data_IF_513909379559
#
_entry.id   IF_513909379559
#
_cell.length_a   1.000
_cell.length_b   1.000
_cell.length_c   1.000
_cell.angle_alpha   90.00
_cell.angle_beta   90.00
_cell.angle_gamma   90.00
#
_symmetry.space_group_name_H-M   'P 1'
#
loop_
_entity.id
_entity.type
_entity.pdbx_description
1 polymer ?
#
# COMPACT_ATOMS: atom_id res chain seq x y z
N UNK A 1 68.06 -15.33 52.92
CA UNK A 1 67.95 -14.13 52.36
C UNK A 1 66.83 -14.04 51.19
N UNK A 2 65.87 -12.75 51.05
CA UNK A 2 65.06 -12.58 51.83
C UNK A 2 64.08 -12.90 50.56
N UNK A 3 62.48 -13.56 51.41
CA UNK A 3 61.09 -13.42 50.05
C UNK A 3 60.37 -11.94 49.63
N UNK A 4 60.42 -11.73 48.72
CA UNK A 4 59.44 -10.59 48.45
C UNK A 4 58.48 -10.96 48.76
N UNK A 5 56.96 -10.47 49.75
CA UNK A 5 55.84 -10.31 49.94
C UNK A 5 55.01 -8.76 49.78
N UNK A 6 54.64 -8.89 48.40
CA UNK A 6 54.01 -7.94 48.09
C UNK A 6 52.29 -7.39 49.29
N UNK A 7 52.41 -7.11 50.03
CA UNK A 7 50.41 -6.55 51.00
C UNK A 7 49.78 -5.99 50.03
N UNK A 8 48.45 -6.77 49.93
CA UNK A 8 47.56 -5.97 49.15
C UNK A 8 46.70 -4.85 50.25
N UNK A 9 46.87 -4.00 49.34
CA UNK A 9 46.11 -2.91 50.41
C UNK A 9 44.60 -2.33 50.22
N UNK A 10 43.61 -2.30 51.01
CA UNK A 10 42.49 -2.03 51.10
C UNK A 10 41.86 -1.07 50.53
N UNK A 11 40.81 -1.11 49.80
CA UNK A 11 40.08 -0.26 49.06
C UNK A 11 39.24 0.69 50.34
N UNK A 12 39.06 1.98 50.34
CA UNK A 12 38.12 2.50 51.31
C UNK A 12 36.49 2.35 50.99
N UNK A 13 35.87 1.81 51.99
CA UNK A 13 34.80 1.94 52.35
C UNK A 13 33.85 3.25 51.65
N UNK A 14 32.37 3.14 50.86
CA UNK A 14 31.56 3.91 50.77
C UNK A 14 30.30 4.18 51.69
N UNK A 15 30.10 5.34 51.82
CA UNK A 15 28.72 5.87 52.89
C UNK A 15 27.54 5.47 52.45
N UNK A 16 27.00 4.84 53.02
CA UNK A 16 25.21 4.53 52.84
C UNK A 16 24.50 5.73 52.28
N UNK A 17 22.88 5.78 52.39
CA UNK A 17 21.90 7.04 52.41
C UNK A 17 21.79 7.69 51.35
N UNK A 18 20.58 7.67 50.40
CA UNK A 18 19.22 7.35 50.63
C UNK A 18 18.21 7.43 49.38
N UNK A 19 17.26 6.44 49.02
CA UNK A 19 16.42 6.86 48.28
C UNK A 19 15.35 7.73 47.71
N UNK A 20 14.80 8.49 46.90
CA UNK A 20 14.04 9.45 46.99
C UNK A 20 12.46 8.24 46.24
N UNK A 21 11.62 9.05 47.65
CA UNK A 21 10.14 8.19 47.45
C UNK A 21 9.52 8.25 46.51
N UNK A 22 8.59 7.31 45.75
CA UNK A 22 7.67 6.55 45.32
C UNK A 22 6.28 7.86 45.48
N UNK A 23 5.55 8.69 44.39
CA UNK A 23 4.32 9.37 44.65
C UNK A 23 3.49 8.37 44.87
N UNK A 24 2.80 8.42 46.13
CA UNK A 24 1.54 7.83 47.01
C UNK A 24 0.24 7.76 45.77
N UNK A 25 -0.38 6.43 45.69
CA UNK A 25 -1.87 6.51 45.29
C UNK A 25 -2.70 7.28 45.88
N UNK A 26 -3.22 8.32 45.38
CA UNK A 26 -5.00 8.51 45.88
C UNK A 26 -5.54 7.59 45.55
N UNK A 27 -6.20 7.25 47.14
CA UNK A 27 -7.37 6.88 47.14
C UNK A 27 -8.75 7.72 47.46
N UNK A 28 -9.89 8.59 47.18
CA UNK A 28 -10.84 8.63 47.44
C UNK A 28 -11.61 9.07 46.50
N UNK A 29 -12.96 8.26 46.96
CA UNK A 29 -14.43 8.36 46.64
C UNK A 29 -15.04 9.95 45.64
N UNK A 30 -16.18 9.87 45.38
CA UNK A 30 -17.52 10.54 45.57
C UNK A 30 -18.32 9.93 44.73
N UNK A 31 -19.27 9.21 44.59
CA UNK A 31 -20.18 9.20 43.37
C UNK A 31 -21.27 10.38 44.21
N UNK A 32 -22.05 10.88 42.80
CA UNK A 32 -23.01 11.70 42.49
C UNK A 32 -23.34 12.37 41.49
N UNK A 33 -24.27 11.72 40.03
CA UNK A 33 -25.86 12.02 40.13
C UNK A 33 -25.73 12.41 38.83
N UNK A 34 -26.27 12.37 37.64
CA UNK A 34 -27.15 12.66 36.79
C UNK A 34 -27.47 14.05 36.93
N UNK A 35 -27.32 15.02 35.66
CA UNK A 35 -28.45 15.77 35.94
C UNK A 35 -29.57 15.56 34.71
N UNK A 36 -30.96 15.78 35.83
CA UNK A 36 -32.01 15.49 35.61
C UNK A 36 -32.09 16.84 34.30
N UNK A 37 -32.82 16.55 33.18
CA UNK A 37 -33.26 17.26 32.26
C UNK A 37 -34.56 18.21 32.67
N UNK A 38 -34.69 18.73 33.36
CA UNK A 38 -35.38 20.34 34.06
C UNK A 38 -35.94 21.15 33.13
N UNK A 39 -36.83 20.51 32.33
CA UNK A 39 -38.08 21.64 31.59
C UNK A 39 -37.99 22.74 32.46
N UNK A 40 -37.48 23.23 32.12
CA UNK A 40 -38.10 25.00 32.47
C UNK A 40 -39.33 25.51 31.82
N UNK A 41 -40.29 25.00 32.03
CA UNK A 41 -41.52 25.63 31.35
C UNK A 41 -42.03 27.12 32.09
N UNK A 42 -40.82 28.08 32.35
CA UNK A 42 -41.28 29.46 32.77
C UNK A 42 -40.51 30.47 32.76
N UNK A 43 -40.88 31.25 31.43
CA UNK A 43 -40.36 32.40 31.11
C UNK A 43 -41.63 33.10 30.04
N UNK A 44 -42.80 32.32 29.75
CA UNK A 44 -43.63 33.11 29.10
C UNK A 44 -44.59 33.82 29.46
N UNK A 45 -44.74 34.54 30.78
CA UNK A 45 -45.06 35.34 31.53
C UNK A 45 -44.72 36.90 31.88
N UNK A 46 -44.43 37.72 31.03
CA UNK A 46 -43.48 38.75 31.23
C UNK A 46 -43.27 39.48 29.71
N UNK A 47 -44.04 39.54 29.11
CA UNK A 47 -44.36 40.60 28.04
C UNK A 47 -45.29 41.15 27.02
N UNK A 48 -46.24 41.22 28.32
CA UNK A 48 -47.67 41.82 28.10
C UNK A 48 -48.20 42.88 28.91
N UNK A 49 -47.51 44.39 29.36
CA UNK A 49 -47.88 45.42 29.89
C UNK A 49 -46.99 46.85 29.17
N UNK A 50 -47.55 46.75 28.32
CA UNK A 50 -47.93 48.27 27.84
C UNK A 50 -48.96 48.55 26.09
N UNK A 51 -49.78 49.80 26.52
CA UNK A 51 -51.03 49.38 25.58
C UNK A 51 -50.57 50.26 24.28
N UNK A 52 -51.89 50.77 23.76
CA UNK A 52 -51.88 51.18 22.20
C UNK A 52 -51.34 52.57 22.13
N UNK A 53 -50.64 53.33 21.30
CA UNK A 53 -50.59 54.26 20.85
C UNK A 53 -49.56 54.64 20.01
N UNK A 54 -49.99 54.68 18.50
CA UNK A 54 -49.63 55.26 17.72
C UNK A 54 -48.50 54.75 16.71
N UNK A 55 -48.84 54.54 15.31
CA UNK A 55 -47.95 53.95 14.23
C UNK A 55 -48.00 53.27 13.62
N UNK A 56 -48.44 52.50 11.90
CA UNK A 56 -48.09 51.63 11.42
C UNK A 56 -46.82 51.80 11.49
N UNK A 57 -46.09 50.49 11.71
CA UNK A 57 -44.93 50.29 11.19
C UNK A 57 -44.45 49.85 10.05
N UNK A 58 -43.62 50.95 9.23
CA UNK A 58 -43.36 50.65 8.30
C UNK A 58 -42.55 49.33 7.71
N UNK A 59 -42.89 48.75 6.96
CA UNK A 59 -42.37 47.64 6.15
C UNK A 59 -40.89 48.11 5.77
N UNK A 60 -39.90 47.64 6.53
CA UNK A 60 -38.72 47.83 5.96
C UNK A 60 -38.09 46.81 5.31
N UNK A 61 -37.34 47.24 4.32
CA UNK A 61 -37.01 46.18 3.28
C UNK A 61 -36.06 45.48 3.72
N UNK A 62 -36.61 44.27 3.72
CA UNK A 62 -35.26 43.24 4.38
C UNK A 62 -34.13 43.04 3.63
N UNK A 63 -33.36 42.67 4.63
CA UNK A 63 -31.46 42.81 3.60
C UNK A 63 -31.64 42.04 2.20
N UNK A 64 -30.98 42.25 1.64
CA UNK A 64 -30.82 41.45 0.19
C UNK A 64 -30.79 40.00 0.12
N UNK A 65 -31.17 39.49 0.17
CA UNK A 65 -30.81 37.97 0.47
C UNK A 65 -29.74 37.77 -0.99
N UNK A 66 -28.80 37.68 -0.15
CA UNK A 66 -27.37 36.94 -0.95
C UNK A 66 -28.13 35.55 -1.45
N UNK A 67 -28.04 35.67 -2.73
CA UNK A 67 -28.52 34.41 -3.12
C UNK A 67 -26.39 34.17 -3.14
N UNK A 68 -26.66 32.57 -2.02
CA UNK A 68 -25.57 32.13 -2.58
C UNK A 68 -25.24 31.05 -3.78
N UNK A 69 -24.86 31.48 -4.84
CA UNK A 69 -24.61 30.71 -6.46
C UNK A 69 -23.29 29.41 -5.38
N UNK A 70 -24.02 28.59 -4.94
CA UNK A 70 -23.58 27.56 -4.86
C UNK A 70 -22.33 27.46 -6.24
N UNK A 71 -20.98 27.68 -6.01
CA UNK A 71 -20.51 28.36 -7.18
C UNK A 71 -19.97 26.51 -7.50
N UNK A 72 -20.49 25.68 -7.84
CA UNK A 72 -20.18 24.30 -8.40
C UNK A 72 -18.72 24.52 -9.12
N UNK A 73 -17.87 24.72 -8.63
CA UNK A 73 -16.13 24.29 -9.04
C UNK A 73 -16.29 23.31 -9.75
N UNK A 74 -16.40 23.28 -11.02
CA UNK A 74 -16.57 22.60 -12.14
C UNK A 74 -14.99 21.98 -11.82
N UNK A 75 -14.91 20.90 -11.39
CA UNK A 75 -13.48 20.08 -11.75
C UNK A 75 -12.31 20.59 -12.59
N UNK A 76 -12.18 21.47 -12.60
CA UNK A 76 -10.90 21.40 -13.98
C UNK A 76 -9.85 20.64 -13.68
N UNK A 77 -9.95 19.84 -14.77
CA UNK A 77 -8.81 18.78 -15.16
C UNK A 77 -7.74 19.49 -14.89
N UNK A 78 -6.81 19.30 -14.36
CA UNK A 78 -5.55 20.41 -13.85
C UNK A 78 -4.79 20.10 -15.65
N UNK A 79 -3.88 20.65 -16.49
CA UNK A 79 -2.79 20.81 -17.23
C UNK A 79 -1.62 18.86 -16.83
N UNK A 80 -2.62 18.14 -17.94
CA UNK A 80 -1.56 16.93 -17.67
C UNK A 80 -0.08 16.94 -17.43
N UNK A 81 0.24 16.49 -16.40
CA UNK A 81 1.52 16.43 -16.07
C UNK A 81 2.44 15.54 -16.90
N UNK A 82 3.68 15.91 -17.16
CA UNK A 82 4.47 15.29 -18.36
C UNK A 82 4.91 13.85 -17.28
N UNK A 83 4.62 13.83 -16.11
CA UNK A 83 4.59 11.69 -15.41
C UNK A 83 3.59 11.48 -15.76
N UNK A 84 2.35 12.04 -15.71
CA UNK A 84 1.01 11.38 -16.40
C UNK A 84 0.91 11.15 -17.85
N UNK A 85 1.53 11.61 -18.74
CA UNK A 85 1.36 11.15 -20.22
C UNK A 85 2.73 9.69 -20.55
N UNK A 86 3.70 10.07 -19.07
CA UNK A 86 4.91 8.82 -19.98
C UNK A 86 3.55 7.79 -18.77
N UNK A 87 3.53 7.84 -17.45
CA UNK A 87 2.65 6.44 -17.78
C UNK A 87 1.69 6.10 -18.01
N UNK A 88 0.70 7.15 -18.82
CA UNK A 88 -0.30 6.59 -19.71
C UNK A 88 0.44 5.38 -21.09
N UNK A 89 1.58 6.07 -21.42
CA UNK A 89 2.45 5.77 -22.58
C UNK A 89 3.40 4.38 -22.20
N UNK A 90 3.06 4.23 -20.81
CA UNK A 90 3.97 2.87 -20.65
C UNK A 90 3.20 1.93 -19.82
N UNK A 91 1.89 2.08 -19.40
CA UNK A 91 0.40 1.13 -19.38
C UNK A 91 0.02 0.87 -20.56
N UNK A 92 -0.14 1.76 -21.48
CA UNK A 92 -0.73 1.01 -22.52
C UNK A 92 0.59 0.33 -23.47
N UNK A 93 1.71 0.69 -23.36
CA UNK A 93 2.66 -0.36 -24.10
C UNK A 93 2.46 -2.00 -23.14
N UNK A 94 2.35 -1.73 -21.78
CA UNK A 94 2.57 -2.89 -21.20
C UNK A 94 1.44 -3.52 -21.01
N UNK A 95 0.12 -2.87 -21.44
CA UNK A 95 -1.19 -3.96 -21.63
C UNK A 95 -1.46 -4.97 -22.99
N UNK A 96 -0.88 -3.92 -24.45
CA UNK A 96 -0.84 -4.24 -25.28
C UNK A 96 0.30 -5.41 -25.05
N UNK A 97 1.40 -5.44 -24.45
CA UNK A 97 1.92 -6.63 -24.70
C UNK A 97 1.30 -7.35 -23.74
N UNK A 98 1.05 -7.14 -22.36
CA UNK A 98 0.10 -8.37 -22.00
C UNK A 98 -0.69 -9.34 -23.26
N UNK A 99 -1.36 -8.00 -23.43
CA UNK A 99 -2.75 -9.08 -24.19
C UNK A 99 -1.74 -9.75 -25.56
N UNK A 100 -0.94 -9.63 -25.98
CA UNK A 100 0.04 -10.07 -27.30
C UNK A 100 0.68 -11.35 -26.31
N UNK A 101 1.27 -11.62 -24.91
CA UNK A 101 1.57 -12.48 -24.55
C UNK A 101 0.57 -13.70 -24.49
N UNK A 102 -0.97 -13.65 -24.26
CA UNK A 102 -1.73 -14.39 -24.12
C UNK A 102 -1.80 -15.06 -25.54
N UNK A 103 -2.44 -13.97 -26.32
CA UNK A 103 -2.79 -14.25 -27.62
C UNK A 103 -1.55 -15.23 -28.81
N UNK A 104 -0.72 -15.19 -28.32
CA UNK A 104 0.68 -15.43 -29.25
C UNK A 104 0.50 -16.90 -29.15
N UNK A 105 0.70 -17.57 -30.44
CA UNK A 105 0.47 -18.65 -30.71
C UNK A 105 1.98 -19.44 -30.68
N UNK A 106 2.64 -18.63 -30.83
CA UNK A 106 4.41 -19.06 -30.82
C UNK A 106 4.75 -18.68 -29.75
N UNK A 107 5.68 -19.52 -28.89
CA UNK A 107 5.80 -20.18 -26.98
C UNK A 107 7.02 -18.52 -27.25
N UNK A 108 8.16 -18.79 -27.65
CA UNK A 108 9.12 -17.62 -27.95
C UNK A 108 8.56 -16.44 -28.18
N UNK A 109 8.00 -16.32 -29.05
CA UNK A 109 6.94 -14.93 -29.03
C UNK A 109 6.68 -14.50 -28.26
N UNK A 110 5.70 -15.07 -27.48
CA UNK A 110 4.76 -14.90 -26.06
C UNK A 110 6.04 -14.58 -25.14
N UNK A 111 7.41 -14.99 -25.07
CA UNK A 111 8.08 -15.24 -23.96
C UNK A 111 8.94 -14.17 -24.40
N UNK A 112 8.80 -13.22 -25.36
CA UNK A 112 9.80 -11.86 -25.49
C UNK A 112 8.42 -11.03 -24.91
N UNK A 113 6.89 -11.09 -25.30
CA UNK A 113 5.89 -10.08 -24.60
C UNK A 113 5.93 -10.41 -23.19
N UNK A 114 6.49 -11.46 -22.99
CA UNK A 114 6.63 -11.53 -21.23
C UNK A 114 7.49 -10.47 -21.22
N UNK A 115 9.05 -10.44 -21.42
CA UNK A 115 10.30 -9.33 -21.08
C UNK A 115 9.83 -8.67 -20.97
N UNK A 116 8.88 -8.06 -22.22
CA UNK A 116 8.30 -6.42 -22.61
C UNK A 116 7.42 -5.99 -21.48
N UNK A 117 6.53 -7.00 -21.00
CA UNK A 117 5.59 -6.55 -19.70
C UNK A 117 6.36 -6.14 -18.46
N UNK A 118 7.00 -7.36 -18.47
CA UNK A 118 7.78 -7.24 -17.01
C UNK A 118 8.80 -5.44 -16.83
N UNK A 119 9.30 -5.26 -18.49
CA UNK A 119 10.27 -4.25 -18.65
C UNK A 119 9.02 -3.28 -18.42
N UNK A 120 7.64 -3.03 -18.78
CA UNK A 120 6.81 -1.62 -18.20
C UNK A 120 6.66 -1.56 -17.33
N UNK A 121 6.31 -3.36 -16.07
CA UNK A 121 5.96 -3.07 -14.64
C UNK A 121 7.55 -2.58 -13.76
N UNK A 122 8.60 -2.43 -14.29
CA UNK A 122 9.65 -2.28 -13.74
C UNK A 122 9.89 -0.36 -14.35
N UNK A 123 9.22 0.04 -15.33
CA UNK A 123 9.27 1.47 -15.85
C UNK A 123 8.36 2.36 -14.63
N UNK A 124 6.67 1.38 -14.47
CA UNK A 124 6.07 1.94 -13.63
C UNK A 124 6.57 2.00 -12.58
N UNK A 125 7.30 1.06 -11.64
CA UNK A 125 7.88 1.32 -10.62
C UNK A 125 8.95 2.48 -10.21
N UNK A 126 9.91 3.15 -11.72
CA UNK A 126 10.71 3.98 -11.76
C UNK A 126 9.76 5.72 -11.69
N UNK A 127 8.83 5.33 -12.13
CA UNK A 127 7.33 6.66 -12.23
C UNK A 127 7.01 6.62 -10.84
N UNK A 128 7.16 5.82 -9.76
CA UNK A 128 6.66 5.70 -8.80
C UNK A 128 7.59 6.05 -7.69
N UNK A 129 8.89 6.48 -8.17
CA UNK A 129 9.96 6.54 -7.16
C UNK A 129 10.71 5.87 -6.51
N UNK A 130 10.17 3.91 -6.61
CA UNK A 130 10.34 3.08 -6.05
C UNK A 130 11.62 2.62 -6.31
N UNK A 131 12.78 2.85 -6.33
CA UNK A 131 14.01 2.61 -7.13
C UNK A 131 14.55 1.28 -7.36
N UNK A 132 14.67 0.95 -5.85
CA UNK A 132 15.32 -0.33 -5.50
C UNK A 132 14.22 -1.63 -6.11
N UNK A 133 13.03 -1.52 -5.97
CA UNK A 133 12.23 -2.32 -6.60
C UNK A 133 12.18 -2.26 -8.05
N UNK A 134 12.50 -1.11 -8.42
CA UNK A 134 12.78 -1.27 -9.81
C UNK A 134 13.90 -1.93 -10.36
N UNK A 135 14.77 -1.92 -9.52
CA UNK A 135 16.02 -2.54 -9.63
C UNK A 135 16.20 -4.28 -9.16
N UNK A 136 15.43 -4.45 -8.69
CA UNK A 136 14.53 -5.87 -8.48
C UNK A 136 14.35 -6.73 -9.01
N UNK A 137 13.47 -6.05 -9.88
CA UNK A 137 12.12 -6.33 -11.08
C UNK A 137 12.99 -6.87 -11.53
N UNK A 138 14.33 -5.98 -12.65
CA UNK A 138 14.95 -5.88 -13.69
C UNK A 138 16.04 -7.35 -13.37
N UNK A 139 16.58 -7.47 -12.36
CA UNK A 139 17.50 -8.34 -12.13
C UNK A 139 16.79 -9.94 -11.88
N UNK A 140 15.85 -10.07 -11.07
CA UNK A 140 15.08 -11.05 -10.54
C UNK A 140 14.02 -11.70 -11.41
N UNK A 141 13.06 -10.54 -12.08
CA UNK A 141 12.10 -11.17 -12.58
C UNK A 141 12.99 -11.29 -14.60
N UNK A 142 12.90 -10.37 -14.93
CA UNK A 142 13.77 -9.78 -16.13
C UNK A 142 15.20 -10.83 -16.69
N UNK A 143 15.91 -10.68 -15.76
CA UNK A 143 16.94 -11.39 -15.42
C UNK A 143 17.12 -12.87 -14.75
N UNK A 144 17.25 -13.51 -14.31
CA UNK A 144 16.89 -14.72 -13.73
C UNK A 144 15.82 -15.54 -14.24
N UNK A 145 14.30 -15.27 -13.47
CA UNK A 145 13.22 -15.77 -13.51
C UNK A 145 12.87 -16.53 -15.65
N UNK A 146 12.77 -15.23 -16.01
CA UNK A 146 12.24 -15.32 -17.70
C UNK A 146 13.56 -15.80 -18.28
N UNK A 147 14.79 -15.74 -17.86
CA UNK A 147 15.59 -16.49 -18.83
C UNK A 147 15.59 -18.08 -18.02
N UNK A 148 15.33 -18.56 -16.90
CA UNK A 148 14.79 -19.71 -17.05
C UNK A 148 13.91 -20.46 -17.43
N UNK A 149 12.63 -19.20 -17.44
CA UNK A 149 11.27 -19.89 -18.50
C UNK A 149 11.77 -20.02 -19.52
N UNK A 150 12.83 -19.06 -20.43
CA UNK A 150 12.77 -19.34 -21.84
C UNK A 150 13.44 -20.99 -22.27
N UNK A 151 15.12 -20.99 -21.47
CA UNK A 151 15.75 -21.93 -21.57
C UNK A 151 14.24 -23.48 -21.44
N UNK A 152 13.82 -23.78 -20.10
CA UNK A 152 12.97 -24.21 -20.10
C UNK A 152 12.18 -24.70 -21.29
N UNK A 153 11.51 -23.76 -21.74
CA UNK A 153 10.29 -23.70 -22.74
C UNK A 153 11.52 -23.86 -24.31
N UNK A 154 12.59 -23.66 -24.71
CA UNK A 154 13.12 -24.25 -25.51
C UNK A 154 13.22 -25.73 -25.60
N UNK A 155 13.79 -26.08 -24.24
CA UNK A 155 14.28 -27.46 -24.23
C UNK A 155 13.00 -28.41 -24.07
N UNK A 156 11.80 -27.72 -24.08
CA UNK A 156 10.51 -28.32 -24.22
C UNK A 156 10.12 -28.54 -25.27
N UNK A 157 9.72 -29.27 -26.45
CA UNK A 157 9.25 -29.58 -27.52
C UNK A 157 7.98 -29.20 -27.28
N UNK A 158 7.93 -27.66 -27.56
CA UNK A 158 6.36 -26.73 -27.71
C UNK A 158 5.50 -27.37 -28.63
N UNK A 159 4.92 -27.90 -28.84
CA UNK A 159 3.83 -27.83 -30.44
C UNK A 159 3.90 -26.72 -30.68
N UNK A 160 4.79 -26.86 -31.77
CA UNK A 160 4.03 -25.04 -32.47
C UNK A 160 2.71 -25.71 -33.31
N UNK A 161 1.86 -25.31 -33.29
CA UNK A 161 0.45 -25.59 -33.94
C UNK A 161 -0.71 -25.47 -33.02
N UNK A 162 -1.90 -24.81 -33.42
CA UNK A 162 -3.05 -24.58 -33.41
C UNK A 162 -3.54 -26.16 -33.00
N UNK A 163 -3.01 -26.83 -32.10
CA UNK A 163 -3.78 -28.12 -31.50
C UNK A 163 -5.35 -28.04 -31.35
N UNK A 164 -6.22 -28.90 -31.80
CA UNK A 164 -7.82 -29.12 -31.86
C UNK A 164 -8.73 -28.77 -30.63
N UNK A 165 -7.65 -28.14 -29.81
CA UNK A 165 -7.92 -28.08 -28.31
C UNK A 165 -8.69 -26.24 -28.31
N UNK A 166 -9.65 -26.17 -29.44
CA UNK A 166 -10.14 -24.63 -29.37
C UNK A 166 -11.32 -24.80 -28.25
N UNK A 167 -11.00 -24.55 -27.32
CA UNK A 167 -12.03 -24.58 -26.38
C UNK A 167 -13.43 -23.67 -26.31
N UNK A 168 -14.40 -24.33 -26.99
CA UNK A 168 -15.95 -23.93 -27.39
C UNK A 168 -15.99 -22.79 -26.12
N UNK A 169 -15.46 -23.02 -25.08
CA UNK A 169 -15.78 -21.89 -23.40
C UNK A 169 -14.86 -20.43 -23.67
N UNK A 170 -14.20 -20.24 -24.98
CA UNK A 170 -13.31 -18.72 -24.80
C UNK A 170 -14.36 -18.11 -24.85
N UNK A 171 -15.72 -18.19 -25.58
CA UNK A 171 -16.94 -16.84 -25.22
C UNK A 171 -16.83 -16.88 -23.58
N UNK A 172 -16.88 -17.36 -22.68
CA UNK A 172 -17.56 -17.64 -21.53
C UNK A 172 -16.07 -16.97 -20.68
N UNK A 173 -15.29 -17.42 -20.99
CA UNK A 173 -13.84 -16.80 -20.10
C UNK A 173 -13.65 -15.57 -20.66
N UNK A 174 -14.08 -15.41 -21.58
CA UNK A 174 -13.66 -13.64 -21.98
C UNK A 174 -14.93 -12.89 -21.54
N UNK A 175 -16.15 -13.49 -21.41
CA UNK A 175 -17.29 -12.90 -20.34
C UNK A 175 -16.96 -12.69 -19.04
N UNK A 176 -15.85 -13.84 -18.46
CA UNK A 176 -15.94 -13.54 -16.97
C UNK A 176 -14.78 -12.66 -16.75
N UNK A 177 -13.58 -12.59 -17.77
CA UNK A 177 -12.65 -11.69 -18.03
C UNK A 177 -13.13 -10.37 -17.82
N UNK A 178 -13.82 -9.84 -18.75
CA UNK A 178 -14.40 -8.53 -19.01
C UNK A 178 -15.20 -8.40 -17.68
N UNK A 179 -16.17 -9.00 -16.83
CA UNK A 179 -16.86 -8.75 -15.39
C UNK A 179 -15.74 -8.61 -14.53
N UNK A 180 -14.70 -9.15 -14.69
CA UNK A 180 -13.59 -9.60 -13.54
C UNK A 180 -12.72 -8.02 -13.65
N UNK A 181 -12.38 -7.28 -14.86
CA UNK A 181 -12.02 -6.17 -14.83
C UNK A 181 -13.22 -5.12 -15.41
N UNK A 182 -14.10 -5.44 -15.09
CA UNK A 182 -15.17 -4.21 -15.05
C UNK A 182 -15.29 -3.97 -13.42
N UNK A 183 -15.51 -5.10 -12.33
CA UNK A 183 -15.98 -5.38 -11.35
C UNK A 183 -14.72 -4.58 -10.77
N UNK A 184 -13.11 -5.05 -11.02
CA UNK A 184 -11.88 -3.91 -10.26
C UNK A 184 -12.18 -2.40 -10.86
N UNK A 185 -12.48 -2.45 -11.91
CA UNK A 185 -12.51 -0.45 -12.47
C UNK A 185 -13.60 0.06 -11.18
N UNK A 186 -15.02 -0.15 -11.48
CA UNK A 186 -15.71 -0.02 -10.41
C UNK A 186 -15.33 -0.09 -9.07
N UNK A 187 -14.74 -1.00 -8.17
CA UNK A 187 -13.86 -1.01 -7.50
C UNK A 187 -13.09 0.20 -6.71
N UNK A 188 -12.05 0.51 -7.44
CA UNK A 188 -10.96 1.30 -7.77
C UNK A 188 -11.61 2.54 -7.73
N UNK A 189 -12.68 2.61 -8.64
CA UNK A 189 -12.97 4.17 -8.79
C UNK A 189 -14.20 4.13 -7.30
N UNK A 190 -14.68 3.55 -7.23
CA UNK A 190 -15.57 3.96 -6.05
C UNK A 190 -14.42 4.34 -4.50
N UNK A 191 -13.11 3.55 -4.22
CA UNK A 191 -11.92 3.01 -3.17
C UNK A 191 -11.59 5.03 -3.48
N UNK A 192 -11.12 5.15 -4.45
CA UNK A 192 -9.81 6.27 -4.59
C UNK A 192 -10.18 7.58 -5.24
N UNK A 193 -11.69 7.47 -5.80
CA UNK A 193 -12.18 8.77 -6.56
C UNK A 193 -11.68 10.14 -5.78
N UNK A 194 -11.05 10.89 -6.62
CA UNK A 194 -10.93 12.00 -5.82
C UNK A 194 -9.80 12.18 -4.67
N UNK A 195 -9.17 11.50 -4.29
CA UNK A 195 -8.30 11.10 -3.65
C UNK A 195 -7.05 11.20 -4.15
N UNK A 196 -5.97 12.27 -3.88
CA UNK A 196 -4.80 12.97 -4.10
C UNK A 196 -3.89 12.15 -3.35
N UNK A 197 -3.00 11.05 -3.68
CA UNK A 197 -1.67 10.99 -3.03
C UNK A 197 -0.48 11.24 -3.57
N UNK A 198 -0.01 11.75 -2.29
CA UNK A 198 1.53 12.86 -2.47
C UNK A 198 2.22 11.55 -2.70
N UNK A 199 3.04 11.34 -3.82
CA UNK A 199 4.58 10.64 -3.84
C UNK A 199 5.26 11.18 -3.02
N UNK A 200 5.66 10.40 -2.45
CA UNK A 200 7.09 10.62 -1.33
C UNK A 200 8.36 9.07 -1.49
N UNK A 201 9.43 9.60 -2.57
CA UNK A 201 10.55 8.92 -2.79
C UNK A 201 11.34 8.25 -1.83
N UNK A 202 10.94 6.76 -1.97
CA UNK A 202 11.19 5.76 -1.01
C UNK A 202 12.19 5.41 -0.93
N UNK A 203 13.32 5.61 -0.25
CA UNK A 203 14.69 5.51 0.20
C UNK A 203 15.23 3.51 0.10
N UNK A 204 16.08 3.22 -0.28
CA UNK A 204 16.62 1.83 -0.31
C UNK A 204 17.15 2.01 1.13
N UNK A 205 17.72 2.48 2.02
CA UNK A 205 17.71 2.48 3.40
C UNK A 205 16.34 2.10 4.38
N UNK A 206 15.05 3.10 3.99
CA UNK A 206 13.80 2.82 4.84
C UNK A 206 13.48 1.26 4.44
N UNK A 207 14.01 0.59 3.39
CA UNK A 207 13.28 -0.80 2.93
C UNK A 207 14.37 -1.64 3.91
N UNK A 208 15.41 -1.75 3.51
CA UNK A 208 16.41 -1.97 4.50
C UNK A 208 16.23 -2.29 5.50
N UNK A 209 15.78 -0.99 6.46
CA UNK A 209 15.82 -1.11 7.95
C UNK A 209 14.33 -1.81 8.38
N UNK A 210 13.23 -1.70 6.89
CA UNK A 210 11.76 -2.39 7.73
C UNK A 210 11.75 -3.91 7.35
N UNK A 211 12.74 -4.33 6.53
CA UNK A 211 13.12 -5.75 6.23
C UNK A 211 13.57 -6.75 7.68
N UNK A 212 14.36 -6.02 8.17
CA UNK A 212 15.14 -6.34 9.34
C UNK A 212 14.41 -5.75 10.49
N UNK A 213 13.55 -4.61 10.78
CA UNK A 213 12.72 -4.51 11.94
C UNK A 213 11.20 -4.96 12.07
N UNK A 214 10.64 -4.61 11.13
CA UNK A 214 9.51 -4.87 10.67
C UNK A 214 8.59 -6.36 10.27
N UNK A 215 9.91 -7.15 9.17
CA UNK A 215 9.59 -8.20 8.97
C UNK A 215 10.90 -9.04 8.73
N UNK A 216 11.12 -8.84 10.08
CA UNK A 216 11.81 -10.26 10.40
C UNK A 216 11.70 -11.53 10.51
N UNK A 217 10.31 -11.66 10.44
CA UNK A 217 9.36 -13.41 10.84
C UNK A 217 9.41 -13.73 8.92
N UNK A 218 8.84 -12.99 7.78
CA UNK A 218 8.73 -12.87 6.50
C UNK A 218 10.09 -13.69 6.14
N UNK A 219 11.42 -12.37 6.68
CA UNK A 219 12.83 -12.61 5.85
C UNK A 219 13.33 -13.86 6.09
N UNK A 220 12.97 -14.64 7.52
CA UNK A 220 13.63 -16.07 7.69
C UNK A 220 12.77 -16.84 7.38
N UNK A 221 11.92 -16.78 7.29
CA UNK A 221 10.80 -17.60 6.35
C UNK A 221 11.42 -17.93 5.11
N UNK A 222 11.68 -16.54 4.09
CA UNK A 222 12.04 -16.31 3.05
C UNK A 222 13.67 -17.35 2.93
N UNK A 223 14.34 -17.23 3.56
CA UNK A 223 15.75 -17.85 4.13
C UNK A 223 15.71 -19.64 3.84
N UNK A 224 14.62 -19.93 4.73
CA UNK A 224 14.56 -21.37 4.54
C UNK A 224 13.74 -21.73 3.44
N UNK A 225 13.49 -20.99 2.51
CA UNK A 225 12.13 -21.42 1.48
C UNK A 225 13.04 -21.56 0.28
N UNK A 226 13.86 -20.26 0.60
CA UNK A 226 15.31 -20.42 -0.44
C UNK A 226 16.64 -21.40 -0.69
N UNK A 227 16.42 -21.98 0.69
CA UNK A 227 17.38 -23.62 0.96
C UNK A 227 16.42 -24.54 0.38
N UNK A 228 15.62 -24.33 1.17
CA UNK A 228 14.68 -25.81 0.72
C UNK A 228 14.49 -25.52 -1.21
N UNK A 229 13.98 -24.35 -2.12
CA UNK A 229 13.90 -24.54 -3.02
C UNK A 229 14.89 -25.16 -4.01
N UNK A 230 16.55 -24.62 -3.38
CA UNK A 230 17.58 -25.07 -3.64
C UNK A 230 17.91 -26.49 -3.23
N UNK A 231 18.15 -27.47 -2.21
CA UNK A 231 17.96 -28.54 -2.27
C UNK A 231 17.01 -29.41 -3.14
N UNK A 232 15.48 -28.91 -2.84
CA UNK A 232 14.34 -29.67 -3.79
C UNK A 232 14.84 -29.96 -5.98
N UNK A 233 15.33 -28.79 -5.92
CA UNK A 233 16.14 -28.49 -7.34
C UNK A 233 16.97 -29.34 -7.76
N UNK A 234 18.41 -29.37 -7.01
CA UNK A 234 19.00 -30.16 -7.13
C UNK A 234 19.03 -31.98 -6.94
N UNK A 235 18.02 -32.20 -5.84
CA UNK A 235 17.89 -33.26 -6.22
C UNK A 235 16.85 -34.35 -6.88
N UNK A 236 15.92 -33.24 -7.52
CA UNK A 236 15.34 -33.71 -8.77
C UNK A 236 15.74 -33.41 -10.25
N UNK A 237 17.01 -32.49 -10.15
CA UNK A 237 18.36 -32.73 -11.36
C UNK A 237 18.94 -33.71 -11.26
N UNK A 238 19.19 -34.24 -10.10
CA UNK A 238 20.70 -35.59 -10.07
C UNK A 238 19.77 -36.68 -10.79
N UNK A 239 20.79 -37.35 -11.59
CA UNK A 239 20.68 -38.72 -12.17
C UNK A 239 20.70 -39.97 -11.38
N UNK A 240 20.16 -40.67 -11.43
CA UNK A 240 20.31 -41.92 -10.20
C UNK A 240 21.53 -42.48 -11.21
N UNK A 241 22.49 -42.91 -11.09
CA UNK A 241 23.17 -44.02 -11.97
C UNK A 241 22.71 -45.63 -11.27
N UNK A 242 22.21 -46.26 -12.53
CA UNK A 242 21.82 -47.58 -11.97
C UNK A 242 23.23 -48.19 -11.48
N UNK A 243 23.00 -49.04 -10.25
CA UNK A 243 24.18 -50.12 -9.87
C UNK A 243 24.30 -51.36 -10.47
#
# INVERSE_FOLDING_TARGET
MPPQRRRRRPSPRRPPHRPPSRPRRRPNAKPRSSPTRRRSTACWRRKWRRGPTGGWPRAEPGPPRSGRRARRRRGGSGPVTSQEIVFFIVAAIGSIAAFRLVTSSNVVHAALYLVLTLAMVAATYLLLAVEFVAWVQVIIYMGAIVVLVLFSLMLTKAPIGREALDNQQRGLAGVAGVGILAGLIYLLQQSFHGKRIELHPVRTAQVGVSIFRDFVLPFEVVSVLLLAALVGAVVIARKEDPA
#
